data_IF_928005800541
#
_entry.id   IF_928005800541
#
_cell.length_a   1.000
_cell.length_b   1.000
_cell.length_c   1.000
_cell.angle_alpha   90.00
_cell.angle_beta   90.00
_cell.angle_gamma   90.00
#
_symmetry.space_group_name_H-M   'P 1'
#
loop_
_entity.id
_entity.type
_entity.pdbx_description
1 polymer ?
#
# COMPACT_ATOMS: atom_id res chain seq x y z
N UNK A 1 17.81 16.36 16.74
CA UNK A 1 16.90 16.24 15.89
C UNK A 1 16.17 17.71 15.39
N UNK A 2 15.63 17.84 14.31
CA UNK A 2 14.40 18.84 14.25
C UNK A 2 13.45 19.20 15.53
N UNK A 3 12.71 17.85 15.63
CA UNK A 3 11.65 17.77 16.43
C UNK A 3 11.94 18.26 18.05
N UNK A 4 13.18 18.35 18.46
CA UNK A 4 14.14 18.83 19.88
C UNK A 4 14.25 19.91 19.69
N UNK A 5 14.76 20.56 18.64
CA UNK A 5 14.68 22.31 18.56
C UNK A 5 12.98 22.94 18.23
N UNK A 6 12.54 22.33 17.48
CA UNK A 6 10.48 22.84 17.63
C UNK A 6 10.31 22.80 19.05
N UNK A 7 10.37 21.89 19.20
CA UNK A 7 9.99 21.38 20.84
C UNK A 7 10.50 21.94 21.94
N UNK A 8 12.13 22.40 22.14
CA UNK A 8 12.92 23.14 22.76
C UNK A 8 13.79 21.86 23.72
N UNK A 9 13.58 21.04 23.08
CA UNK A 9 14.03 20.34 24.39
C UNK A 9 15.75 19.56 24.67
N UNK A 10 16.19 19.87 23.75
CA UNK A 10 17.57 19.95 23.12
C UNK A 10 18.70 19.58 24.90
N UNK A 11 17.83 20.11 25.80
CA UNK A 11 18.80 20.25 27.00
C UNK A 11 18.34 19.34 27.94
N UNK A 12 17.11 18.77 27.84
CA UNK A 12 16.94 17.30 28.46
C UNK A 12 17.09 16.21 27.82
N UNK A 13 17.53 15.10 29.05
CA UNK A 13 17.90 14.02 28.69
C UNK A 13 17.24 13.19 27.90
N UNK A 14 15.75 13.75 28.70
CA UNK A 14 14.76 12.56 27.54
C UNK A 14 13.93 12.99 26.49
N UNK A 15 14.47 14.50 26.02
CA UNK A 15 14.62 15.37 25.12
C UNK A 15 13.66 14.65 23.99
N UNK A 16 14.33 13.43 23.33
CA UNK A 16 14.27 12.54 22.74
C UNK A 16 12.91 13.17 21.95
N UNK A 17 12.77 13.12 20.48
CA UNK A 17 11.21 13.06 20.16
C UNK A 17 10.42 13.96 20.50
N UNK A 18 11.05 15.50 21.06
CA UNK A 18 10.02 16.36 21.92
C UNK A 18 9.59 16.29 22.88
N UNK A 19 10.07 15.23 23.57
CA UNK A 19 9.61 14.65 24.84
C UNK A 19 8.26 13.95 24.80
N UNK A 20 8.18 13.25 23.31
CA UNK A 20 6.49 12.52 23.21
C UNK A 20 7.15 11.36 23.62
N UNK A 21 6.23 10.27 24.02
CA UNK A 21 6.18 8.97 24.01
C UNK A 21 5.80 8.23 22.24
N UNK A 22 6.71 7.90 21.86
CA UNK A 22 6.41 6.98 20.76
C UNK A 22 6.59 5.54 21.07
N UNK A 23 5.55 4.78 19.92
CA UNK A 23 5.03 3.65 19.97
C UNK A 23 5.27 3.35 18.72
N UNK A 24 5.77 2.33 18.47
CA UNK A 24 6.31 1.89 16.86
C UNK A 24 5.58 0.32 16.92
N UNK A 25 4.60 0.15 15.92
CA UNK A 25 4.25 -0.99 15.23
C UNK A 25 5.24 -1.51 13.97
N UNK A 26 5.24 -3.18 14.06
CA UNK A 26 5.89 -3.50 12.70
C UNK A 26 5.80 -4.71 12.52
N UNK A 27 6.10 -5.34 11.12
CA UNK A 27 6.42 -6.51 11.09
C UNK A 27 7.63 -6.54 10.31
N UNK A 28 8.91 -6.77 10.49
CA UNK A 28 10.15 -6.70 9.49
C UNK A 28 10.71 -7.43 8.64
N UNK A 29 9.45 -8.78 8.70
CA UNK A 29 9.64 -9.83 7.95
C UNK A 29 8.55 -9.67 6.82
N UNK A 30 7.84 -8.44 6.55
CA UNK A 30 6.97 -7.94 5.44
C UNK A 30 7.38 -7.28 4.40
N UNK A 31 6.97 -6.66 3.71
CA UNK A 31 7.50 -5.64 2.54
C UNK A 31 7.97 -4.58 2.72
N UNK A 32 9.53 -4.50 2.51
CA UNK A 32 10.44 -3.42 2.37
C UNK A 32 9.70 -2.01 1.95
N UNK A 33 10.04 -0.63 2.33
CA UNK A 33 9.94 0.30 1.82
C UNK A 33 9.84 0.05 0.37
N UNK A 34 9.12 1.10 -0.23
CA UNK A 34 9.14 1.57 -1.89
C UNK A 34 10.82 1.87 -2.60
N UNK A 35 11.41 1.29 -2.99
CA UNK A 35 12.78 1.65 -3.34
C UNK A 35 13.54 2.26 -2.91
N UNK A 36 13.44 2.17 -1.14
CA UNK A 36 14.14 2.34 0.33
C UNK A 36 14.86 0.94 0.78
N UNK A 37 15.39 1.25 1.27
CA UNK A 37 16.10 0.05 2.82
C UNK A 37 15.19 -0.29 3.44
N UNK A 38 15.19 -1.27 3.92
CA UNK A 38 14.41 -1.00 5.98
C UNK A 38 14.95 -0.12 6.80
N UNK A 39 14.43 0.88 7.61
CA UNK A 39 14.60 1.75 8.15
C UNK A 39 15.49 1.07 9.30
N UNK A 40 16.03 0.14 9.85
CA UNK A 40 17.39 -0.52 10.47
C UNK A 40 18.17 -0.94 9.85
N UNK A 41 18.42 -0.82 8.78
CA UNK A 41 19.29 -0.69 7.65
C UNK A 41 20.07 0.37 7.64
N UNK A 42 21.73 0.69 8.48
CA UNK A 42 22.48 1.63 8.03
C UNK A 42 22.51 2.58 6.64
N UNK A 43 22.69 3.69 7.00
CA UNK A 43 22.43 4.32 5.85
C UNK A 43 23.98 4.42 5.26
N UNK A 44 23.95 4.24 3.80
CA UNK A 44 25.06 4.28 3.63
C UNK A 44 25.38 6.34 3.72
N UNK A 45 27.03 6.19 2.72
CA UNK A 45 27.33 7.81 3.38
C UNK A 45 26.54 9.03 2.22
N UNK A 46 26.28 8.11 0.74
CA UNK A 46 25.80 8.91 -0.05
C UNK A 46 24.07 9.43 0.62
N UNK A 47 23.52 8.48 0.89
CA UNK A 47 21.91 8.36 1.55
C UNK A 47 22.08 9.60 2.83
N UNK A 48 23.22 9.71 3.37
CA UNK A 48 23.01 10.33 4.82
C UNK A 48 23.18 11.68 4.80
N UNK A 49 24.21 12.08 3.44
CA UNK A 49 24.26 13.12 3.57
C UNK A 49 23.26 14.13 2.48
N UNK A 50 22.68 13.30 1.69
CA UNK A 50 21.62 13.32 1.28
C UNK A 50 19.94 13.93 2.23
N UNK A 51 19.80 12.98 2.98
CA UNK A 51 18.95 12.95 4.18
C UNK A 51 19.03 13.96 5.26
N UNK A 52 20.01 14.21 5.67
CA UNK A 52 20.55 14.60 6.98
C UNK A 52 21.75 15.86 6.81
N UNK A 53 21.93 16.17 5.92
CA UNK A 53 23.38 16.99 5.66
C UNK A 53 24.39 16.31 6.62
N UNK A 54 24.54 15.63 7.49
CA UNK A 54 25.65 15.72 8.25
C UNK A 54 26.23 14.17 8.34
N UNK A 55 27.65 14.27 8.74
CA UNK A 55 28.56 12.77 8.33
C UNK A 55 28.50 11.65 9.43
N UNK A 56 27.00 11.70 10.46
CA UNK A 56 27.16 10.32 11.16
C UNK A 56 25.61 10.48 11.26
N UNK A 57 25.00 9.17 12.04
CA UNK A 57 23.65 8.74 11.99
C UNK A 57 23.73 8.56 13.31
N UNK A 58 22.74 8.55 14.44
CA UNK A 58 22.64 8.15 15.39
C UNK A 58 21.59 6.69 15.16
N UNK A 59 21.82 5.67 16.24
CA UNK A 59 20.74 4.76 15.73
C UNK A 59 19.94 5.14 16.66
N UNK A 60 18.88 5.99 16.30
CA UNK A 60 17.42 6.05 17.11
C UNK A 60 17.13 4.97 17.54
N UNK A 61 17.07 3.71 17.26
CA UNK A 61 16.26 2.20 17.45
C UNK A 61 16.81 1.79 19.10
N UNK A 62 17.94 2.24 19.24
CA UNK A 62 18.72 1.74 20.61
C UNK A 62 17.86 2.96 21.94
N UNK A 63 16.74 3.50 21.72
CA UNK A 63 16.34 4.31 22.32
C UNK A 63 14.72 3.62 22.95
N UNK A 64 14.57 2.98 21.97
CA UNK A 64 12.89 1.85 22.32
C UNK A 64 13.41 0.67 23.04
N UNK A 65 13.02 0.32 23.83
CA UNK A 65 12.24 -1.29 24.43
C UNK A 65 11.39 -1.78 23.16
N UNK A 66 12.02 -3.07 22.97
CA UNK A 66 11.37 -4.35 22.21
C UNK A 66 10.80 -4.67 22.89
N UNK A 67 9.49 -5.46 22.36
CA UNK A 67 8.86 -6.75 23.09
C UNK A 67 7.67 -6.88 21.25
N UNK A 68 7.41 -8.39 21.23
CA UNK A 68 7.06 -8.94 20.38
C UNK A 68 5.88 -9.45 20.49
N UNK A 69 4.72 -9.56 19.94
CA UNK A 69 3.82 -10.02 19.93
C UNK A 69 3.34 -11.38 19.37
N UNK A 70 3.21 -12.48 19.96
CA UNK A 70 3.13 -14.30 19.60
C UNK A 70 1.89 -14.76 19.45
N UNK A 71 0.68 -14.19 19.42
CA UNK A 71 -0.43 -14.51 19.25
C UNK A 71 -0.86 -14.39 17.92
N UNK A 72 -1.02 -14.84 17.36
CA UNK A 72 -1.65 -15.01 15.97
C UNK A 72 -3.66 -14.91 15.92
N UNK A 73 -3.83 -13.90 16.00
CA UNK A 73 -5.47 -13.92 16.35
C UNK A 73 -6.44 -13.75 15.34
N UNK A 74 -5.53 -13.21 13.91
CA UNK A 74 -6.19 -13.54 12.48
C UNK A 74 -6.44 -14.89 11.87
N UNK A 75 -5.99 -15.59 12.34
CA UNK A 75 -6.15 -16.91 11.78
C UNK A 75 -6.39 -18.30 13.08
N UNK A 76 -6.64 -17.34 14.15
CA UNK A 76 -6.97 -18.79 15.44
C UNK A 76 -7.90 -19.46 14.88
N UNK A 77 -8.94 -19.49 14.34
CA UNK A 77 -9.70 -20.50 13.82
C UNK A 77 -9.39 -21.34 12.90
N UNK A 78 -8.29 -21.35 12.44
CA UNK A 78 -7.60 -22.60 11.61
C UNK A 78 -5.63 -22.64 11.80
N UNK A 79 -5.96 -23.37 13.15
CA UNK A 79 -4.09 -24.00 13.63
C UNK A 79 -3.28 -24.21 12.22
N UNK A 80 -3.49 -24.78 11.31
CA UNK A 80 -2.91 -25.41 10.36
C UNK A 80 -2.50 -24.24 9.51
N UNK A 81 -3.23 -23.49 9.13
CA UNK A 81 -2.92 -22.15 8.20
C UNK A 81 -1.94 -21.13 8.81
N UNK A 82 -2.44 -21.00 9.74
CA UNK A 82 -1.96 -20.42 11.10
C UNK A 82 0.15 -20.53 11.16
N UNK A 83 -0.03 -22.05 11.02
CA UNK A 83 1.19 -22.75 11.23
C UNK A 83 1.81 -22.30 10.00
N UNK A 84 1.25 -22.72 9.28
CA UNK A 84 2.16 -22.42 7.52
C UNK A 84 2.33 -21.15 7.54
N UNK A 85 1.57 -19.81 7.36
CA UNK A 85 2.43 -18.48 7.31
C UNK A 85 2.97 -18.07 8.22
N UNK A 86 3.39 -18.93 9.44
CA UNK A 86 4.14 -18.64 10.90
C UNK A 86 5.79 -19.04 9.64
N UNK A 87 5.57 -20.31 9.21
CA UNK A 87 6.87 -20.60 8.70
C UNK A 87 7.02 -19.63 7.22
N UNK A 88 6.13 -19.66 6.36
CA UNK A 88 6.64 -19.16 5.38
C UNK A 88 6.75 -17.33 5.40
N UNK A 89 6.38 -16.57 6.64
CA UNK A 89 7.13 -15.41 6.95
C UNK A 89 8.59 -15.45 7.13
N UNK A 90 9.29 -16.48 7.56
CA UNK A 90 10.42 -17.06 7.99
C UNK A 90 11.11 -17.81 6.83
N UNK A 91 10.43 -18.01 5.61
CA UNK A 91 10.95 -18.51 4.65
C UNK A 91 11.19 -19.75 4.40
N UNK A 92 10.37 -21.04 5.74
CA UNK A 92 10.18 -21.95 5.85
C UNK A 92 9.04 -22.41 4.69
N UNK A 93 9.34 -23.73 4.16
CA UNK A 93 8.13 -24.15 3.54
C UNK A 93 8.15 -25.98 3.44
N UNK A 94 7.15 -26.40 3.86
CA UNK A 94 7.68 -28.25 4.21
C UNK A 94 6.62 -28.55 2.28
N UNK A 95 6.97 -29.68 2.12
CA UNK A 95 5.99 -30.60 1.12
C UNK A 95 4.55 -30.18 1.99
N UNK A 96 4.27 -30.49 3.08
CA UNK A 96 2.76 -30.61 3.15
C UNK A 96 1.82 -28.90 3.24
N UNK A 97 2.82 -28.11 3.63
CA UNK A 97 2.19 -26.61 3.07
C UNK A 97 2.07 -26.22 1.31
N UNK A 98 3.28 -26.69 1.02
CA UNK A 98 2.58 -26.89 -0.63
C UNK A 98 1.67 -27.31 -0.88
N UNK A 99 1.39 -28.64 -0.77
CA UNK A 99 -0.04 -29.35 -0.64
C UNK A 99 -0.92 -29.15 -0.21
N UNK A 100 -0.97 -28.14 1.04
CA UNK A 100 -2.22 -27.76 1.44
C UNK A 100 -2.41 -25.69 0.53
N UNK A 101 -1.48 -25.61 -0.10
CA UNK A 101 -1.35 -24.27 -0.81
C UNK A 101 -2.13 -24.89 -2.58
N UNK A 102 -1.66 -25.78 -2.63
CA UNK A 102 -2.19 -26.22 -4.05
C UNK A 102 -3.61 -26.81 -4.19
N UNK A 103 -4.15 -27.27 -3.14
CA UNK A 103 -5.64 -27.43 -3.05
C UNK A 103 -6.57 -26.17 -3.30
N UNK A 104 -5.95 -25.18 -3.27
CA UNK A 104 -6.26 -23.73 -3.58
C UNK A 104 -5.99 -22.90 -4.81
N UNK A 105 -5.37 -23.87 -5.49
CA UNK A 105 -4.91 -23.28 -6.77
C UNK A 105 -5.77 -23.53 -7.79
N UNK A 106 -5.96 -22.28 -8.69
CA UNK A 106 -6.65 -21.84 -9.84
C UNK A 106 -5.76 -22.17 -10.87
N UNK A 107 -6.29 -22.88 -12.00
CA UNK A 107 -5.39 -23.14 -12.94
C UNK A 107 -6.33 -22.71 -14.01
N UNK A 108 -5.59 -21.56 -14.74
CA UNK A 108 -6.09 -21.29 -16.09
C UNK A 108 -6.34 -22.27 -16.86
N UNK A 109 -7.24 -22.22 -18.15
CA UNK A 109 -7.75 -22.88 -19.07
C UNK A 109 -6.82 -22.67 -20.75
N UNK A 110 -6.62 -21.08 -20.09
CA UNK A 110 -6.32 -20.78 -21.44
C UNK A 110 -4.77 -19.64 -20.98
N UNK A 111 -3.68 -19.41 -21.75
CA UNK A 111 -2.65 -19.02 -21.91
C UNK A 111 -2.64 -17.66 -22.01
N UNK A 112 -3.60 -17.13 -22.87
CA UNK A 112 -3.84 -16.00 -23.33
C UNK A 112 -4.32 -15.02 -22.42
N UNK A 113 -3.63 -13.89 -22.81
CA UNK A 113 -3.67 -12.94 -21.23
C UNK A 113 -4.99 -12.33 -21.17
N UNK A 114 -5.79 -11.91 -22.62
CA UNK A 114 -6.94 -11.71 -22.64
C UNK A 114 -8.43 -13.04 -22.32
N UNK A 115 -7.92 -13.89 -22.33
CA UNK A 115 -9.11 -15.15 -21.85
C UNK A 115 -8.76 -15.60 -20.46
N UNK A 116 -7.25 -15.35 -19.74
CA UNK A 116 -6.92 -15.54 -18.93
C UNK A 116 -7.64 -14.37 -17.64
N UNK A 117 -7.79 -13.18 -18.09
CA UNK A 117 -8.44 -12.19 -17.08
C UNK A 117 -10.08 -12.36 -17.08
N UNK A 118 -10.32 -12.91 -18.41
CA UNK A 118 -12.22 -13.30 -18.33
C UNK A 118 -12.69 -14.85 -17.58
N UNK A 119 -11.39 -15.66 -17.62
CA UNK A 119 -11.27 -16.46 -16.78
C UNK A 119 -11.25 -16.07 -15.00
N UNK A 120 -10.74 -15.60 -15.19
CA UNK A 120 -10.42 -14.63 -13.30
C UNK A 120 -11.30 -14.10 -13.17
N UNK A 121 -12.16 -13.05 -14.00
CA UNK A 121 -13.65 -12.14 -13.64
C UNK A 121 -14.73 -13.51 -13.26
N UNK A 122 -14.98 -14.62 -14.05
CA UNK A 122 -16.11 -15.53 -14.18
C UNK A 122 -15.42 -16.30 -12.14
N UNK A 123 -14.49 -16.42 -12.38
CA UNK A 123 -14.51 -16.93 -10.79
C UNK A 123 -14.61 -16.33 -10.18
N UNK A 124 -14.16 -14.73 -9.97
CA UNK A 124 -14.20 -13.30 -8.93
C UNK A 124 -15.75 -13.53 -8.57
N UNK A 125 -16.68 -13.54 -9.41
CA UNK A 125 -17.92 -13.30 -9.41
C UNK A 125 -18.66 -13.91 -8.52
N UNK A 126 -17.94 -15.22 -8.64
CA UNK A 126 -18.76 -16.37 -7.33
C UNK A 126 -18.06 -16.33 -6.60
N UNK A 127 -17.31 -15.83 -5.87
CA UNK A 127 -16.78 -15.58 -4.59
C UNK A 127 -17.81 -14.15 -3.55
N UNK A 128 -17.55 -14.32 -2.35
CA UNK A 128 -18.36 -13.28 -1.31
C UNK A 128 -18.00 -11.85 -1.82
N UNK A 129 -18.83 -10.88 -2.02
CA UNK A 129 -18.57 -9.58 -2.65
C UNK A 129 -18.10 -8.34 -1.94
N UNK A 130 -17.11 -8.97 -0.74
CA UNK A 130 -16.40 -8.17 0.03
C UNK A 130 -15.31 -8.99 -0.12
N UNK A 131 -14.25 -9.80 -1.34
CA UNK A 131 -13.46 -11.04 -1.53
C UNK A 131 -12.28 -9.74 -2.54
N UNK A 132 -11.16 -9.71 -2.05
CA UNK A 132 -10.25 -8.90 -2.53
C UNK A 132 -9.29 -9.57 -3.35
N UNK A 133 -9.06 -9.30 -4.89
CA UNK A 133 -7.60 -9.90 -5.10
C UNK A 133 -6.71 -8.96 -5.57
N UNK A 134 -5.78 -9.78 -5.01
CA UNK A 134 -4.47 -9.03 -4.67
C UNK A 134 -3.11 -9.41 -6.19
N UNK A 135 -2.72 -8.28 -6.71
CA UNK A 135 -2.08 -8.71 -8.06
C UNK A 135 -0.56 -8.21 -7.62
N UNK A 136 -0.14 -8.42 -8.74
CA UNK A 136 1.69 -8.02 -7.92
C UNK A 136 2.05 -6.54 -8.43
N UNK A 137 1.28 -6.05 -9.49
CA UNK A 137 1.86 -4.92 -10.18
C UNK A 137 -0.17 -3.81 -10.53
N UNK A 138 0.52 -3.00 -10.59
CA UNK A 138 -1.06 -1.96 -10.26
C UNK A 138 -1.31 -2.25 -11.87
N UNK A 139 -0.77 -1.85 -13.38
CA UNK A 139 -1.12 -2.48 -14.65
C UNK A 139 -2.26 -3.69 -14.31
N UNK A 140 -2.00 -5.00 -13.91
CA UNK A 140 -2.34 -6.01 -13.60
C UNK A 140 -3.99 -5.67 -13.03
N UNK A 141 -3.94 -4.65 -11.72
CA UNK A 141 -4.88 -4.22 -11.21
C UNK A 141 -5.89 -3.80 -12.29
N UNK A 142 -5.13 -2.42 -12.89
CA UNK A 142 -6.07 -2.11 -13.77
C UNK A 142 -6.98 -2.34 -14.89
N UNK A 143 -6.06 -4.00 -15.58
CA UNK A 143 -6.68 -4.47 -16.29
C UNK A 143 -7.69 -5.20 -15.89
N UNK A 144 -7.73 -5.98 -14.64
CA UNK A 144 -8.58 -6.90 -14.28
C UNK A 144 -9.84 -5.95 -13.76
N UNK A 145 -9.93 -4.86 -13.37
CA UNK A 145 -10.29 -3.91 -12.06
C UNK A 145 -11.57 -3.27 -13.81
N UNK A 146 -10.68 -2.82 -15.14
CA UNK A 146 -11.23 -2.63 -16.33
C UNK A 146 -12.32 -3.50 -17.03
N UNK A 147 -11.53 -4.90 -16.49
CA UNK A 147 -12.83 -5.65 -17.01
C UNK A 147 -13.73 -6.42 -16.53
N UNK A 148 -13.42 -6.36 -15.22
CA UNK A 148 -14.47 -6.54 -14.53
C UNK A 148 -16.17 -5.25 -14.35
N UNK A 149 -15.49 -3.85 -14.49
CA UNK A 149 -16.27 -3.00 -14.66
C UNK A 149 -17.31 -3.10 -15.93
N UNK A 150 -16.38 -3.93 -17.23
CA UNK A 150 -16.92 -3.69 -18.59
C UNK A 150 -18.34 -4.92 -18.26
N UNK A 151 -17.94 -5.81 -17.33
CA UNK A 151 -19.29 -7.09 -17.12
C UNK A 151 -20.33 -6.48 -16.82
N UNK A 152 -20.53 -5.22 -16.00
CA UNK A 152 -21.92 -4.35 -15.44
C UNK A 152 -22.25 -3.76 -16.38
N UNK A 153 -24.05 -4.47 -16.42
CA UNK A 153 -25.02 -3.84 -17.54
C UNK A 153 -25.06 -2.17 -17.08
N UNK A 154 -24.84 -1.60 -16.16
CA UNK A 154 -25.05 -0.41 -15.33
C UNK A 154 -24.30 0.34 -16.64
N UNK A 155 -25.11 1.68 -17.04
CA UNK A 155 -23.97 3.01 -17.35
C UNK A 155 -23.39 3.20 -17.04
N UNK A 156 -22.19 3.76 -17.82
CA UNK A 156 -20.70 4.12 -17.45
C UNK A 156 -20.57 5.73 -17.22
N UNK A 157 -20.82 6.35 -16.32
CA UNK A 157 -20.71 7.07 -15.20
C UNK A 157 -19.30 7.91 -14.86
N UNK A 158 -18.68 9.13 -16.01
CA UNK A 158 -17.40 9.50 -16.17
C UNK A 158 -17.21 10.59 -14.97
N UNK A 159 -16.81 10.23 -13.78
CA UNK A 159 -15.71 11.62 -13.02
C UNK A 159 -14.59 12.27 -13.88
N UNK A 160 -14.88 13.64 -13.58
CA UNK A 160 -13.46 13.94 -14.13
C UNK A 160 -12.95 14.99 -13.13
N UNK A 161 -11.67 15.43 -12.96
CA UNK A 161 -10.92 16.25 -11.77
C UNK A 161 -10.98 17.47 -12.37
N UNK A 162 -11.75 18.46 -11.58
CA UNK A 162 -11.58 19.67 -11.80
C UNK A 162 -10.04 20.38 -10.99
N UNK A 163 -9.21 21.00 -11.74
CA UNK A 163 -7.88 21.12 -10.74
C UNK A 163 -7.89 22.47 -10.85
N UNK A 164 -7.29 23.09 -10.09
CA UNK A 164 -7.16 24.76 -10.02
C UNK A 164 -6.00 25.18 -9.34
N UNK A 165 -5.42 26.14 -10.08
CA UNK A 165 -3.97 26.58 -9.36
C UNK A 165 -3.90 27.87 -9.02
N UNK A 166 -3.58 28.29 -7.87
CA UNK A 166 -3.25 29.81 -7.51
C UNK A 166 -1.67 29.85 -8.32
N UNK A 167 -1.91 30.50 -9.52
CA UNK A 167 -0.54 30.55 -10.58
C UNK A 167 -0.65 31.56 -11.18
N UNK A 168 0.29 32.31 -11.72
CA UNK A 168 0.77 33.14 -13.14
C UNK A 168 -0.15 32.54 -14.22
N UNK A 169 -0.57 33.06 -15.05
CA UNK A 169 -1.17 32.35 -16.07
C UNK A 169 -0.05 31.91 -17.28
N UNK A 170 1.28 32.00 -17.03
CA UNK A 170 1.95 31.42 -18.30
C UNK A 170 2.13 29.66 -17.21
N UNK A 171 2.81 29.88 -16.36
CA UNK A 171 2.67 28.71 -15.61
C UNK A 171 1.37 27.49 -15.14
N UNK A 172 0.35 28.27 -15.05
CA UNK A 172 -1.15 27.67 -15.57
C UNK A 172 -0.82 27.08 -17.03
N UNK A 173 -0.62 27.62 -18.23
CA UNK A 173 -0.71 27.17 -18.94
C UNK A 173 0.03 26.10 -19.43
N UNK A 174 1.42 26.13 -18.76
CA UNK A 174 2.60 25.35 -18.96
C UNK A 174 1.98 23.69 -18.29
N UNK A 175 1.38 23.87 -16.89
CA UNK A 175 0.95 23.43 -16.12
C UNK A 175 -0.39 22.05 -16.81
N UNK A 176 -1.35 22.77 -17.52
CA UNK A 176 -2.16 22.23 -18.53
C UNK A 176 -1.79 21.59 -19.36
N UNK A 177 -1.00 21.99 -20.26
CA UNK A 177 0.18 21.61 -21.14
C UNK A 177 0.47 19.69 -20.50
N UNK A 178 1.07 19.99 -19.66
CA UNK A 178 1.57 18.91 -18.85
C UNK A 178 0.65 17.79 -18.34
N UNK A 179 -0.70 18.23 -17.78
CA UNK A 179 -1.18 17.30 -17.12
C UNK A 179 -1.99 16.60 -18.62
N UNK A 180 -2.34 17.07 -19.54
CA UNK A 180 -2.85 16.91 -20.49
C UNK A 180 -1.69 15.83 -21.33
N UNK A 181 -1.05 15.60 -21.01
CA UNK A 181 0.25 15.03 -22.05
C UNK A 181 0.09 13.86 -21.14
N UNK A 182 0.39 13.65 -19.78
CA UNK A 182 0.66 12.76 -18.84
C UNK A 182 -0.25 11.98 -18.03
N UNK A 183 -1.00 11.21 -18.64
CA UNK A 183 -2.05 10.51 -17.92
C UNK A 183 -1.22 9.53 -16.56
N UNK A 184 0.19 9.87 -16.42
CA UNK A 184 0.86 8.67 -15.25
C UNK A 184 1.45 9.62 -14.14
N UNK A 185 1.12 11.06 -13.56
CA UNK A 185 1.91 11.95 -13.25
C UNK A 185 1.09 11.62 -12.05
N UNK A 186 1.48 11.13 -10.89
CA UNK A 186 1.87 11.08 -9.41
C UNK A 186 0.94 12.51 -8.80
N UNK A 187 -0.06 12.48 -8.86
CA UNK A 187 -1.19 13.55 -8.73
C UNK A 187 -1.93 13.04 -7.46
N UNK A 188 -1.20 12.83 -6.44
CA UNK A 188 -1.95 12.82 -5.09
C UNK A 188 -2.26 11.69 -4.77
N UNK A 189 -1.98 10.39 -5.37
CA UNK A 189 -3.09 9.53 -5.59
C UNK A 189 -4.26 9.16 -6.01
N UNK A 190 -4.20 10.13 -7.23
CA UNK A 190 -6.51 9.71 -7.94
C UNK A 190 -5.91 10.32 -8.98
N UNK A 191 -6.63 9.52 -10.02
CA UNK A 191 -6.42 9.99 -11.13
C UNK A 191 -7.53 10.84 -11.66
N UNK A 192 -7.24 11.26 -12.55
CA UNK A 192 -7.81 12.92 -13.62
C UNK A 192 -9.03 12.50 -14.10
N UNK A 193 -9.40 11.25 -14.59
CA UNK A 193 -10.37 10.34 -14.91
C UNK A 193 -11.49 8.95 -14.70
N UNK A 194 -12.33 9.01 -13.57
CA UNK A 194 -12.16 7.92 -13.07
C UNK A 194 -13.56 7.33 -13.25
N UNK A 195 -13.57 6.16 -14.22
CA UNK A 195 -14.92 5.48 -14.60
C UNK A 195 -15.82 4.45 -13.82
N UNK A 196 -17.12 4.91 -13.73
CA UNK A 196 -17.26 3.76 -12.41
C UNK A 196 -19.03 3.47 -13.31
N UNK A 197 -19.78 2.61 -12.64
CA UNK A 197 -20.73 1.97 -12.87
C UNK A 197 -21.22 1.36 -11.46
N UNK A 198 -23.00 1.69 -11.50
CA UNK A 198 -23.56 0.69 -9.92
C UNK A 198 -23.52 -0.39 -10.02
N UNK A 199 -23.02 -0.93 -9.25
CA UNK A 199 -22.50 -1.96 -8.70
C UNK A 199 -21.03 -2.48 -8.69
N UNK A 200 -20.57 -1.52 -9.05
CA UNK A 200 -18.78 -1.70 -8.81
C UNK A 200 -18.40 -1.44 -7.57
N UNK A 201 -17.57 -2.42 -6.91
CA UNK A 201 -16.52 -2.43 -5.69
C UNK A 201 -15.71 -1.04 -5.81
N UNK A 202 -15.47 -0.19 -4.95
CA UNK A 202 -14.65 0.71 -4.85
C UNK A 202 -13.82 0.89 -3.53
N UNK A 203 -12.47 1.37 -3.60
CA UNK A 203 -11.66 1.61 -2.25
C UNK A 203 -11.22 3.16 -2.07
N UNK A 204 -11.49 3.62 -0.55
CA UNK A 204 -11.65 4.58 -0.64
C UNK A 204 -9.74 5.02 0.11
N UNK A 205 -9.66 6.30 -0.95
CA UNK A 205 -8.07 6.92 -1.00
C UNK A 205 -7.76 7.62 -0.32
N UNK A 206 -8.69 8.54 0.94
CA UNK A 206 -8.48 9.64 1.10
C UNK A 206 -9.16 9.39 3.25
N UNK A 207 -8.73 10.16 3.85
CA UNK A 207 -9.84 9.86 5.34
C UNK A 207 -10.94 11.09 4.78
N UNK A 208 -11.92 10.67 5.06
CA UNK A 208 -12.92 11.52 4.73
C UNK A 208 -13.52 12.08 6.28
N UNK A 209 -13.89 10.90 6.81
CA UNK A 209 -14.37 11.41 8.82
C UNK A 209 -13.53 10.10 9.31
N UNK A 210 -13.13 10.69 10.24
CA UNK A 210 -12.66 9.58 11.26
C UNK A 210 -13.32 8.86 12.24
N UNK A 211 -14.59 9.96 12.62
CA UNK A 211 -15.63 9.58 13.19
C UNK A 211 -16.93 8.69 12.88
N UNK A 212 -16.98 9.04 11.41
CA UNK A 212 -18.03 7.70 10.79
C UNK A 212 -17.40 6.46 10.48
N UNK A 213 -15.91 6.08 10.79
CA UNK A 213 -14.91 4.83 9.96
C UNK A 213 -14.99 5.09 8.67
N UNK A 214 -14.90 6.37 8.12
CA UNK A 214 -14.60 6.38 6.36
C UNK A 214 -12.97 6.67 6.13
N UNK A 215 -12.12 5.89 6.67
CA UNK A 215 -11.13 5.96 6.15
C UNK A 215 -10.67 5.05 5.29
N UNK A 216 -9.05 5.68 5.10
CA UNK A 216 -8.15 4.44 4.07
C UNK A 216 -8.22 3.31 5.02
N UNK A 217 -8.67 1.87 4.35
CA UNK A 217 -8.11 1.13 4.46
C UNK A 217 -6.76 0.53 4.20
N UNK A 218 -6.15 0.43 4.97
CA UNK A 218 -4.12 0.11 4.89
C UNK A 218 -4.65 -0.98 4.08
#
# INVERSE_FOLDING_TARGET
>A
MRLTEIFNTSENPDGWFGGINIVVFGDFLQLPPVKEDFSFVKLSKEKLEKYVGGMDTFDIWSLFEYDELRINVRQKDDKRYGELLSQLRLGYVTPDDIDLLNQRKFEFIHRDSSKTIDELCRYLVKLPADSVCLLPTRRMCENLNTAMLRKLQSEEIKLIAKDSFQSNKKLENKINKLLSTNNNSNQCGIDRKITIKIGATIMIRRNIDVTLGLFMSQ
#
